data_IF_415947890721
#
_entry.id   IF_415947890721
#
_cell.length_a   1.000
_cell.length_b   1.000
_cell.length_c   1.000
_cell.angle_alpha   90.00
_cell.angle_beta   90.00
_cell.angle_gamma   90.00
#
_symmetry.space_group_name_H-M   'P 1'
#
loop_
_entity.id
_entity.type
_entity.pdbx_description
1 polymer ?
#
# COMPACT_ATOMS: atom_id res chain seq x y z
N UNK A 1 7.38 -4.07 1.36
CA UNK A 1 6.59 -4.74 1.65
C UNK A 1 5.80 -4.92 3.13
N UNK A 2 4.96 -4.31 3.48
CA UNK A 2 4.23 -4.39 4.99
C UNK A 2 3.56 -5.54 5.04
N UNK A 3 3.90 -6.29 6.40
CA UNK A 3 3.31 -7.81 6.48
C UNK A 3 3.29 -7.50 8.14
N UNK A 4 2.23 -8.40 8.67
CA UNK A 4 2.34 -8.92 10.37
C UNK A 4 2.07 -10.15 10.49
N UNK A 5 1.26 -10.68 9.48
CA UNK A 5 0.66 -12.48 9.79
C UNK A 5 0.64 -13.21 8.50
N UNK A 6 0.69 -12.73 7.02
CA UNK A 6 0.38 -13.04 6.52
C UNK A 6 1.16 -14.51 5.12
N UNK A 7 2.35 -13.81 5.41
CA UNK A 7 3.47 -14.29 4.83
C UNK A 7 4.02 -15.82 5.45
N UNK A 8 3.90 -16.42 5.23
CA UNK A 8 4.60 -17.96 5.43
C UNK A 8 6.48 -17.70 5.01
N UNK A 9 7.25 -18.52 5.92
CA UNK A 9 8.36 -18.55 5.39
C UNK A 9 9.06 -19.11 4.19
N UNK A 10 8.06 -19.97 3.15
CA UNK A 10 8.02 -20.31 1.85
C UNK A 10 7.81 -19.18 0.84
N UNK A 11 6.53 -18.30 1.18
CA UNK A 11 6.28 -17.49 0.64
C UNK A 11 7.82 -16.26 0.52
N UNK A 12 8.16 -15.78 2.01
CA UNK A 12 9.20 -14.80 2.24
C UNK A 12 11.02 -15.55 1.31
N UNK A 13 10.97 -16.96 1.12
CA UNK A 13 11.67 -17.48 0.33
C UNK A 13 11.64 -17.38 -1.45
N UNK A 14 10.37 -17.30 -1.84
CA UNK A 14 10.09 -17.17 -2.39
C UNK A 14 10.31 -15.47 -3.17
N UNK A 15 9.85 -14.81 -2.48
CA UNK A 15 10.16 -13.09 -2.19
C UNK A 15 11.44 -12.89 -2.89
N UNK A 16 12.09 -13.50 -1.88
CA UNK A 16 13.53 -13.20 -1.74
C UNK A 16 14.11 -13.10 -3.05
N UNK A 17 13.72 -14.56 -3.47
CA UNK A 17 14.70 -15.37 -4.91
C UNK A 17 14.32 -14.35 -6.07
N UNK A 18 12.65 -13.92 -6.43
CA UNK A 18 12.49 -13.02 -7.38
C UNK A 18 12.87 -12.10 -7.42
N UNK A 19 12.74 -11.02 -5.84
CA UNK A 19 13.44 -9.52 -5.99
C UNK A 19 15.05 -9.08 -6.10
N UNK A 20 15.61 -8.37 -6.48
CA UNK A 20 16.88 -7.88 -6.03
C UNK A 20 17.16 -7.28 -5.05
N UNK A 21 16.00 -6.79 -3.88
CA UNK A 21 16.13 -6.61 -2.68
C UNK A 21 14.36 -6.77 -2.08
N UNK A 22 14.97 -7.12 -0.97
CA UNK A 22 13.51 -7.47 -0.52
C UNK A 22 13.76 -7.09 1.43
N UNK A 23 12.40 -5.71 1.16
CA UNK A 23 12.31 -5.35 2.55
C UNK A 23 11.05 -5.91 3.00
N UNK A 24 11.09 -6.23 3.99
CA UNK A 24 9.92 -6.21 4.98
C UNK A 24 9.23 -5.24 6.34
N UNK A 25 8.91 -4.41 6.22
CA UNK A 25 8.23 -3.61 7.61
C UNK A 25 7.27 -5.06 8.43
N UNK A 26 7.85 -5.05 9.25
CA UNK A 26 6.69 -5.15 10.32
C UNK A 26 6.16 -5.09 11.95
N UNK A 27 5.09 -5.26 12.68
CA UNK A 27 5.39 -4.75 13.94
C UNK A 27 5.03 -6.11 14.75
N UNK A 28 5.60 -7.12 14.35
CA UNK A 28 5.33 -8.69 14.62
C UNK A 28 6.58 -9.18 14.84
N UNK A 29 6.94 -9.00 16.29
CA UNK A 29 8.26 -9.63 16.56
C UNK A 29 8.60 -11.22 16.05
N UNK A 30 7.43 -11.84 16.42
CA UNK A 30 7.26 -13.44 15.52
C UNK A 30 6.85 -13.70 14.24
N UNK A 31 7.42 -12.94 13.68
CA UNK A 31 6.72 -12.44 12.25
C UNK A 31 8.12 -13.89 11.53
N UNK A 32 7.69 -14.75 11.00
CA UNK A 32 8.44 -15.86 10.40
C UNK A 32 10.12 -15.34 9.67
N UNK A 33 9.70 -14.30 9.07
CA UNK A 33 10.69 -13.94 8.07
C UNK A 33 12.08 -13.56 9.33
N UNK A 34 12.06 -13.47 10.59
CA UNK A 34 13.20 -13.64 11.86
C UNK A 34 14.06 -14.81 11.32
N UNK A 35 13.48 -15.94 10.90
CA UNK A 35 13.71 -16.99 10.98
C UNK A 35 14.53 -17.60 9.69
N UNK A 36 13.76 -16.60 8.79
CA UNK A 36 14.57 -16.65 6.89
C UNK A 36 16.07 -15.83 6.79
N UNK A 37 17.02 -16.60 6.26
CA UNK A 37 18.01 -16.05 6.14
C UNK A 37 18.47 -15.63 5.01
N UNK A 38 18.37 -14.82 4.37
CA UNK A 38 18.86 -14.16 2.83
C UNK A 38 19.50 -12.99 3.07
N UNK A 39 20.52 -12.94 2.28
CA UNK A 39 21.50 -11.48 2.12
C UNK A 39 20.91 -10.60 1.58
N UNK A 40 19.89 -10.75 0.37
CA UNK A 40 18.94 -9.23 0.20
C UNK A 40 18.05 -9.31 0.78
N UNK A 41 17.44 -9.64 1.86
CA UNK A 41 16.05 -9.35 2.75
C UNK A 41 16.79 -8.54 4.11
N UNK A 42 15.81 -7.59 4.11
CA UNK A 42 16.11 -6.68 4.89
C UNK A 42 14.66 -6.39 5.81
N UNK A 43 14.74 -6.66 7.39
CA UNK A 43 13.55 -6.51 7.91
C UNK A 43 14.00 -5.22 8.83
N UNK A 44 12.40 -3.95 8.86
CA UNK A 44 12.23 -3.08 9.46
C UNK A 44 11.42 -3.07 10.84
N UNK A 45 11.78 -3.06 11.70
CA UNK A 45 10.80 -4.11 13.09
C UNK A 45 10.13 -2.08 13.25
N UNK A 46 8.93 -2.21 13.45
CA UNK A 46 8.71 -0.79 14.31
C UNK A 46 7.35 -1.57 15.23
N UNK A 47 7.32 -1.16 16.44
CA UNK A 47 6.32 -1.63 17.58
C UNK A 47 4.88 -1.14 17.36
N UNK A 48 4.62 0.00 16.61
CA UNK A 48 3.56 0.62 15.84
C UNK A 48 3.66 0.69 14.54
N UNK A 49 3.31 0.45 13.51
CA UNK A 49 3.34 0.68 12.35
C UNK A 49 3.56 2.15 12.33
N UNK A 50 4.40 3.16 11.49
CA UNK A 50 4.60 4.08 11.30
C UNK A 50 5.14 4.46 9.88
N UNK A 51 3.77 5.17 8.84
CA UNK A 51 4.43 4.97 7.59
C UNK A 51 4.86 5.90 7.09
N UNK A 52 5.13 7.00 7.29
CA UNK A 52 6.09 8.07 6.97
C UNK A 52 7.56 8.11 7.77
N UNK A 53 7.59 7.21 8.78
CA UNK A 53 8.74 6.61 9.27
C UNK A 53 9.47 5.54 8.41
N UNK A 54 8.70 4.24 8.02
CA UNK A 54 8.88 3.74 7.05
C UNK A 54 9.23 4.23 5.62
N UNK A 55 8.38 4.79 4.93
CA UNK A 55 8.89 5.68 4.20
C UNK A 55 10.02 6.65 3.94
N UNK A 56 10.50 7.11 5.10
CA UNK A 56 11.97 8.03 5.11
C UNK A 56 12.88 6.94 5.27
N UNK A 57 12.81 5.71 5.86
CA UNK A 57 13.67 4.51 6.06
C UNK A 57 13.90 4.43 4.68
N UNK A 58 12.97 4.10 3.97
CA UNK A 58 12.76 3.61 2.49
C UNK A 58 13.84 4.35 1.64
N UNK A 59 13.61 5.35 1.67
CA UNK A 59 14.41 6.85 1.06
C UNK A 59 15.63 6.98 1.60
N UNK A 60 16.30 6.88 2.58
CA UNK A 60 17.57 7.18 3.22
C UNK A 60 18.20 6.32 3.41
N UNK A 61 17.78 4.97 4.07
CA UNK A 61 18.81 3.32 3.91
C UNK A 61 18.50 2.57 2.13
N UNK A 62 17.60 2.55 1.04
CA UNK A 62 17.48 2.07 0.29
C UNK A 62 17.70 2.96 -1.36
N UNK A 63 17.41 4.24 -1.21
CA UNK A 63 17.80 5.00 -2.38
C UNK A 63 16.31 4.96 -2.98
N UNK A 64 14.87 4.69 -2.58
CA UNK A 64 14.16 4.76 -2.85
C UNK A 64 12.79 6.14 -3.39
N UNK A 65 13.53 6.44 -4.60
CA UNK A 65 12.98 7.91 -4.79
C UNK A 65 11.45 7.45 -5.46
N UNK A 66 11.21 6.95 -6.04
CA UNK A 66 9.50 6.07 -6.41
C UNK A 66 9.20 5.00 -5.68
N UNK A 67 7.60 5.12 -4.78
CA UNK A 67 6.87 3.94 -4.38
C UNK A 67 5.70 3.88 -5.09
N UNK A 68 5.67 2.90 -5.58
CA UNK A 68 4.45 2.00 -5.84
C UNK A 68 3.58 1.35 -4.86
N UNK A 69 2.41 1.55 -4.31
CA UNK A 69 1.69 0.93 -3.49
C UNK A 69 0.51 0.22 -3.99
N UNK A 70 0.59 -1.29 -4.11
CA UNK A 70 -0.64 -1.72 -4.05
C UNK A 70 -0.80 -2.83 -2.65
N UNK A 71 -1.77 -2.34 -2.13
CA UNK A 71 -2.00 -3.00 -0.77
C UNK A 71 -3.75 -3.19 -1.20
N UNK A 72 -4.60 -3.94 0.52
CA UNK A 72 -5.55 -3.56 0.18
C UNK A 72 -6.40 -2.23 0.79
N UNK A 73 -7.66 -1.91 0.89
CA UNK A 73 -8.66 -0.74 1.26
C UNK A 73 -8.11 -0.30 2.80
N UNK A 74 -7.78 -1.17 3.63
CA UNK A 74 -7.18 -0.52 5.24
C UNK A 74 -5.79 0.02 5.32
N UNK A 75 -4.73 -0.41 4.16
CA UNK A 75 -3.63 0.56 4.23
C UNK A 75 -3.42 1.72 2.96
N UNK A 76 -4.51 1.30 2.32
CA UNK A 76 -4.93 2.52 1.34
C UNK A 76 -5.31 4.03 1.80
N UNK A 77 -6.59 3.38 3.13
CA UNK A 77 -6.95 4.60 3.69
C UNK A 77 -6.30 5.13 4.74
N UNK A 78 -5.12 4.25 5.50
CA UNK A 78 -3.86 4.72 5.77
C UNK A 78 -2.92 5.88 5.90
N UNK A 79 -2.42 5.19 4.41
CA UNK A 79 -1.52 6.62 3.44
C UNK A 79 -2.65 7.71 2.79
N UNK A 80 -3.59 7.23 2.47
CA UNK A 80 -4.80 8.53 1.97
C UNK A 80 -4.57 9.98 3.13
N UNK A 81 -4.85 9.15 4.73
CA UNK A 81 -5.25 9.72 5.35
C UNK A 81 -3.92 10.48 6.23
N UNK A 82 -2.71 10.01 6.13
CA UNK A 82 -1.98 10.39 7.02
C UNK A 82 -0.67 11.75 5.34
N UNK A 83 -1.68 11.43 4.48
CA UNK A 83 -1.72 12.46 3.02
C UNK A 83 -0.32 12.14 2.86
N UNK A 84 0.01 10.68 2.43
CA UNK A 84 1.34 10.11 2.14
C UNK A 84 1.30 9.33 0.59
N UNK A 85 0.56 10.28 -0.39
CA UNK A 85 -0.19 9.78 -1.97
C UNK A 85 0.48 11.47 -2.46
N UNK A 86 0.87 11.02 -3.43
CA UNK A 86 1.04 12.27 -4.77
C UNK A 86 -0.03 11.59 -6.08
N UNK A 87 -0.08 10.43 -5.98
CA UNK A 87 -0.54 9.98 -7.43
C UNK A 87 -1.53 8.86 -6.69
N UNK A 88 -3.03 8.91 -7.51
CA UNK A 88 -3.85 7.54 -7.27
C UNK A 88 -4.59 7.19 -8.94
N UNK A 89 -3.64 5.87 -9.16
CA UNK A 89 -3.77 5.20 -10.49
C UNK A 89 -4.89 3.91 -10.29
N UNK A 90 -6.28 4.24 -10.69
CA UNK A 90 -7.30 2.81 -10.53
C UNK A 90 -7.74 2.40 -12.18
N UNK A 91 -7.44 1.25 -12.05
CA UNK A 91 -8.04 0.23 -13.64
C UNK A 91 -9.53 0.15 -12.98
N UNK A 92 -10.20 0.43 -13.47
CA UNK A 92 -11.64 0.13 -13.94
C UNK A 92 -12.25 -1.42 -14.68
N UNK A 93 -12.53 -2.16 -14.05
CA UNK A 93 -12.62 -3.43 -14.95
C UNK A 93 -14.28 -3.27 -15.43
N UNK A 94 -14.31 -4.08 -16.70
CA UNK A 94 -16.08 -3.86 -17.18
C UNK A 94 -16.69 -4.98 -16.14
N UNK A 95 -16.57 -4.87 -14.74
CA UNK A 95 -17.27 -6.17 -14.30
C UNK A 95 -17.91 -5.63 -13.18
N UNK A 96 -19.54 -5.70 -12.82
CA UNK A 96 -19.98 -5.28 -11.59
C UNK A 96 -19.84 -6.61 -10.43
N UNK A 97 -19.34 -6.24 -9.18
CA UNK A 97 -19.37 -6.90 -8.08
C UNK A 97 -20.26 -6.61 -7.08
N UNK A 98 -20.81 -7.20 -6.52
CA UNK A 98 -21.79 -6.75 -5.70
C UNK A 98 -21.48 -7.46 -3.59
N UNK A 99 -22.42 -7.41 -3.02
CA UNK A 99 -21.90 -7.70 -1.90
C UNK A 99 -21.79 -7.12 -0.79
N UNK A 100 -22.09 -7.41 0.66
CA UNK A 100 -22.36 -6.23 1.04
C UNK A 100 -20.52 -6.62 2.06
N UNK A 101 -20.13 -7.56 2.07
CA UNK A 101 -18.93 -7.87 2.55
C UNK A 101 -17.55 -7.81 1.39
N UNK A 102 -18.09 -7.21 0.25
CA UNK A 102 -16.85 -6.94 -0.62
C UNK A 102 -15.82 -5.69 0.03
N UNK A 103 -15.02 -6.31 -0.34
CA UNK A 103 -13.57 -4.62 0.34
C UNK A 103 -14.04 -3.50 -1.06
N UNK A 104 -13.47 -2.93 -0.25
CA UNK A 104 -13.47 -1.46 -0.94
C UNK A 104 -12.06 -1.17 -1.60
N UNK A 105 -11.91 0.14 -2.21
CA UNK A 105 -10.70 0.45 -2.30
C UNK A 105 -10.10 1.45 -1.34
N UNK A 106 -10.79 1.82 -0.43
CA UNK A 106 -10.53 2.61 1.01
C UNK A 106 -11.58 2.33 1.72
N UNK A 107 -10.84 1.51 3.15
CA UNK A 107 -11.61 1.13 4.03
C UNK A 107 -11.05 1.94 4.66
N UNK A 108 -11.37 1.18 6.45
CA UNK A 108 -11.21 1.92 7.66
C UNK A 108 -12.50 2.77 7.92
N UNK A 109 -11.97 3.38 9.43
CA UNK A 109 -13.45 4.02 10.00
C UNK A 109 -14.19 4.82 9.30
N UNK A 110 -15.56 4.92 9.28
CA UNK A 110 -16.39 6.09 8.87
C UNK A 110 -16.49 7.00 9.06
N UNK A 111 -16.65 8.01 8.15
CA UNK A 111 -16.22 9.99 8.17
C UNK A 111 -17.74 10.10 8.28
N UNK A 112 -18.17 10.49 9.91
CA UNK A 112 -19.48 10.65 10.57
C UNK A 112 -19.24 12.45 10.43
N UNK A 113 -18.24 12.80 11.06
CA UNK A 113 -18.43 14.39 11.51
C UNK A 113 -18.19 15.42 10.32
N UNK A 114 -18.35 16.66 10.84
CA UNK A 114 -17.54 17.99 10.04
C UNK A 114 -16.03 17.69 9.99
N UNK A 115 -15.74 17.21 11.03
CA UNK A 115 -14.32 17.66 10.67
C UNK A 115 -13.44 16.68 10.00
N UNK A 116 -14.15 15.58 10.62
CA UNK A 116 -13.46 14.31 9.19
C UNK A 116 -13.38 14.58 8.04
N UNK A 117 -13.76 15.67 7.41
CA UNK A 117 -13.99 16.11 5.95
C UNK A 117 -12.31 16.39 5.27
N UNK A 118 -11.65 16.74 7.02
CA UNK A 118 -10.21 16.99 6.81
C UNK A 118 -9.77 16.06 6.23
N UNK A 119 -9.59 14.77 6.66
CA UNK A 119 -9.28 13.53 5.96
C UNK A 119 -9.74 12.69 4.44
N UNK A 120 -10.53 13.39 3.89
CA UNK A 120 -10.53 13.31 2.21
C UNK A 120 -9.57 13.58 1.83
N UNK A 121 -9.14 12.91 0.62
CA UNK A 121 -8.37 13.24 -0.48
C UNK A 121 -8.52 13.77 -1.66
N UNK A 122 -8.12 14.98 -1.71
CA UNK A 122 -8.94 15.47 -3.21
C UNK A 122 -7.96 15.23 -4.13
N UNK A 123 -8.63 14.71 -5.38
CA UNK A 123 -7.97 14.57 -6.27
C UNK A 123 -8.54 15.31 -7.55
N UNK A 124 -7.00 15.43 -8.52
CA UNK A 124 -7.44 16.09 -9.87
C UNK A 124 -7.10 15.18 -11.00
N UNK A 125 -8.02 14.98 -11.99
CA UNK A 125 -7.97 13.91 -13.01
C UNK A 125 -6.75 14.46 -14.08
N UNK A 126 -5.66 13.68 -13.92
CA UNK A 126 -4.62 13.97 -15.10
C UNK A 126 -4.48 13.35 -16.30
N UNK A 127 -5.10 12.31 -16.05
CA UNK A 127 -5.90 11.47 -17.50
C UNK A 127 -6.81 10.40 -17.37
N UNK A 128 -7.78 10.25 -18.60
CA UNK A 128 -8.52 8.90 -18.59
C UNK A 128 -8.14 8.26 -19.98
N UNK A 129 -7.98 6.90 -19.76
CA UNK A 129 -7.56 5.93 -21.05
C UNK A 129 -8.37 4.88 -21.12
N UNK A 130 -9.33 4.72 -22.36
CA UNK A 130 -9.94 3.55 -22.67
C UNK A 130 -8.62 2.10 -22.65
N UNK A 131 -8.08 1.33 -22.06
CA UNK A 131 -7.44 0.15 -22.37
C UNK A 131 -8.17 -0.87 -23.27
N UNK A 132 -7.41 -1.84 -24.04
CA UNK A 132 -8.07 -3.14 -24.23
C UNK A 132 -9.05 -3.73 -23.22
N UNK A 133 -10.43 -4.40 -23.95
CA UNK A 133 -11.69 -5.33 -23.49
C UNK A 133 -11.99 -4.14 -22.47
N UNK A 134 -12.39 -2.83 -22.82
CA UNK A 134 -13.24 -2.21 -22.02
C UNK A 134 -13.04 -1.70 -20.51
N UNK A 135 -11.47 -2.07 -20.10
CA UNK A 135 -10.95 -1.65 -19.40
C UNK A 135 -10.80 0.15 -19.15
N UNK A 136 -10.95 0.74 -17.92
CA UNK A 136 -10.69 2.25 -18.06
C UNK A 136 -9.47 2.35 -16.90
N UNK A 137 -8.29 2.89 -17.70
CA UNK A 137 -7.51 3.48 -16.53
C UNK A 137 -7.79 5.04 -16.41
N UNK A 138 -7.90 5.70 -14.70
CA UNK A 138 -8.32 7.01 -14.51
C UNK A 138 -6.56 7.17 -13.36
N UNK A 139 -6.17 8.29 -13.81
CA UNK A 139 -4.85 8.74 -12.79
C UNK A 139 -5.24 10.10 -12.47
N UNK A 140 -5.35 9.84 -11.13
CA UNK A 140 -5.14 11.38 -10.49
C UNK A 140 -3.88 11.57 -10.15
N UNK A 141 -3.48 13.33 -9.76
CA UNK A 141 -2.70 13.72 -8.64
C UNK A 141 -3.51 14.00 -7.86
N UNK A 142 -3.15 13.90 -6.22
CA UNK A 142 -3.71 14.03 -4.84
C UNK A 142 -3.59 15.21 -4.85
N UNK A 143 -4.72 16.34 -4.26
CA UNK A 143 -4.56 17.70 -3.90
C UNK A 143 -4.16 18.02 -2.57
N UNK A 144 -2.98 18.72 -1.83
CA UNK A 144 -2.91 18.81 -0.38
C UNK A 144 -3.38 20.05 -0.19
#
# INVERSE_FOLDING_TARGET
MIDNSHLTEHGIKYLTMISKQFVLITSNLKHPAFRVKADNMHIIYQDKLNLRNALTQLKCQYGCERITIQTGGTLNAMFLREKLLDYVDVVIAPVLIGGKETSTLIDGESLTTMDDLKKLGVLQLESCETLKHSYIRLRYKVIR
#
